data_IF_754885837045
#
_entry.id   IF_754885837045
#
_cell.length_a   1.000
_cell.length_b   1.000
_cell.length_c   1.000
_cell.angle_alpha   90.00
_cell.angle_beta   90.00
_cell.angle_gamma   90.00
#
_symmetry.space_group_name_H-M   'P 1'
#
loop_
_entity.id
_entity.type
_entity.pdbx_description
1 polymer ?
#
# COMPACT_ATOMS: atom_id res chain seq x y z
N UNK A 1 -29.58 -21.55 14.93
CA UNK A 1 -28.03 -21.88 14.59
C UNK A 1 -28.05 -20.42 13.64
N UNK A 2 -27.01 -19.73 13.53
CA UNK A 2 -26.47 -18.51 12.75
C UNK A 2 -25.15 -19.16 12.15
N UNK A 3 -24.38 -18.00 11.45
CA UNK A 3 -23.13 -18.74 10.76
C UNK A 3 -22.59 -17.13 10.88
N UNK A 4 -21.02 -17.84 10.98
CA UNK A 4 -20.78 -16.14 11.19
C UNK A 4 -19.15 -16.57 11.05
N UNK A 5 -18.00 -15.74 10.16
CA UNK A 5 -16.48 -16.29 10.69
C UNK A 5 -15.83 -16.00 11.54
N UNK A 6 -15.00 -16.65 11.47
CA UNK A 6 -13.98 -16.83 13.14
C UNK A 6 -12.50 -16.87 12.47
N UNK A 7 -12.19 -15.83 12.28
CA UNK A 7 -10.26 -16.39 11.56
C UNK A 7 -10.66 -16.77 10.37
N UNK A 8 -11.79 -16.10 9.79
CA UNK A 8 -12.35 -16.39 8.18
C UNK A 8 -12.59 -17.97 8.09
N UNK A 9 -12.69 -18.60 9.20
CA UNK A 9 -13.47 -19.80 9.34
C UNK A 9 -14.59 -19.82 9.02
N UNK A 10 -15.96 -19.99 8.58
CA UNK A 10 -16.95 -20.58 8.46
C UNK A 10 -17.63 -21.33 9.50
N UNK A 11 -18.37 -20.88 10.68
CA UNK A 11 -18.66 -21.42 11.88
C UNK A 11 -20.05 -21.48 11.52
N UNK A 12 -20.82 -22.39 12.32
CA UNK A 12 -22.33 -22.43 12.82
C UNK A 12 -22.66 -23.02 13.95
N UNK A 13 -22.91 -21.35 15.02
CA UNK A 13 -22.97 -20.79 16.19
C UNK A 13 -24.20 -20.57 16.86
N UNK A 14 -24.79 -21.71 18.19
CA UNK A 14 -26.06 -20.45 18.57
C UNK A 14 -26.35 -19.21 18.25
N UNK A 15 -27.99 -18.85 18.40
CA UNK A 15 -27.77 -16.96 18.13
C UNK A 15 -28.36 -16.29 19.31
N UNK A 16 -27.55 -16.79 20.42
CA UNK A 16 -27.25 -16.24 21.47
C UNK A 16 -26.33 -16.61 21.99
N UNK A 17 -25.16 -16.79 21.35
CA UNK A 17 -23.95 -16.50 21.99
C UNK A 17 -23.21 -15.41 21.47
N UNK A 18 -22.14 -14.93 22.86
CA UNK A 18 -21.85 -14.12 22.56
C UNK A 18 -19.91 -14.19 22.55
N UNK A 19 -19.41 -12.79 22.04
CA UNK A 19 -17.89 -13.16 21.37
C UNK A 19 -16.81 -13.58 22.58
N UNK A 20 -17.59 -13.49 23.77
CA UNK A 20 -16.60 -13.82 25.27
C UNK A 20 -16.79 -15.68 25.18
N UNK A 21 -18.13 -16.16 25.04
CA UNK A 21 -18.22 -17.35 24.77
C UNK A 21 -17.49 -17.89 23.64
N UNK A 22 -17.65 -17.31 22.29
CA UNK A 22 -16.94 -17.37 21.31
C UNK A 22 -15.55 -17.70 21.76
N UNK A 23 -15.08 -16.92 22.23
CA UNK A 23 -13.27 -17.25 22.30
C UNK A 23 -12.96 -18.01 23.41
N UNK A 24 -13.51 -18.17 24.57
CA UNK A 24 -13.70 -19.58 25.41
C UNK A 24 -14.06 -20.86 24.90
N UNK A 25 -14.18 -21.01 24.09
CA UNK A 25 -14.65 -22.35 23.21
C UNK A 25 -13.51 -22.42 21.96
N UNK A 26 -13.52 -21.14 21.55
CA UNK A 26 -12.89 -20.91 20.00
C UNK A 26 -10.69 -21.25 20.73
N UNK A 27 -10.56 -19.77 20.93
CA UNK A 27 -9.40 -19.89 21.40
C UNK A 27 -9.26 -18.94 22.82
N UNK A 28 -9.11 -19.97 23.83
CA UNK A 28 -9.35 -19.14 25.86
C UNK A 28 -8.11 -18.60 25.97
N UNK A 29 -6.93 -18.45 25.19
CA UNK A 29 -6.05 -17.94 25.43
C UNK A 29 -6.00 -16.33 24.56
N UNK A 30 -6.77 -16.01 23.87
CA UNK A 30 -6.92 -15.28 23.09
C UNK A 30 -6.99 -14.12 24.03
N UNK A 31 -6.13 -12.65 23.54
CA UNK A 31 -5.76 -11.58 24.67
C UNK A 31 -6.67 -10.28 23.54
N UNK A 32 -7.07 -10.15 22.44
CA UNK A 32 -7.77 -9.98 21.68
C UNK A 32 -8.54 -10.01 20.44
N UNK A 33 -9.27 -9.53 21.03
CA UNK A 33 -11.27 -9.81 20.15
C UNK A 33 -11.39 -8.93 19.36
N UNK A 34 -11.83 -8.93 17.90
CA UNK A 34 -11.61 -7.92 16.81
C UNK A 34 -13.41 -8.28 16.47
N UNK A 35 -14.35 -7.82 16.08
CA UNK A 35 -15.45 -7.77 15.54
C UNK A 35 -15.66 -6.77 14.73
N UNK A 36 -15.89 -7.39 13.29
CA UNK A 36 -16.17 -6.46 11.83
C UNK A 36 -15.55 -5.24 11.59
N UNK A 37 -14.12 -5.68 12.54
CA UNK A 37 -12.58 -4.91 12.40
C UNK A 37 -12.74 -3.66 13.30
N UNK A 38 -13.81 -3.96 14.27
CA UNK A 38 -13.21 -2.85 15.56
C UNK A 38 -12.62 -3.77 16.70
N UNK A 39 -12.11 -3.91 17.69
CA UNK A 39 -11.70 -4.25 18.72
C UNK A 39 -12.86 -3.94 19.91
N UNK A 40 -13.33 -5.47 20.45
CA UNK A 40 -14.27 -5.61 21.50
C UNK A 40 -13.69 -5.58 22.06
N UNK A 41 -14.04 -4.56 23.57
CA UNK A 41 -14.03 -4.67 24.84
C UNK A 41 -15.19 -5.10 25.22
N UNK A 42 -16.17 -5.09 24.81
CA UNK A 42 -17.83 -5.56 25.43
C UNK A 42 -17.94 -6.95 25.31
N UNK A 43 -19.29 -7.83 25.41
CA UNK A 43 -19.84 -8.89 25.84
C UNK A 43 -20.60 -9.15 24.32
N UNK A 44 -20.11 -8.65 23.55
CA UNK A 44 -21.32 -8.48 22.24
C UNK A 44 -21.77 -9.73 21.72
N UNK A 45 -23.35 -10.12 22.00
CA UNK A 45 -23.94 -11.01 21.16
C UNK A 45 -23.97 -11.07 19.31
N UNK A 46 -23.48 -12.14 18.99
CA UNK A 46 -23.04 -12.35 17.68
C UNK A 46 -24.39 -12.30 16.81
N UNK A 47 -24.17 -12.09 15.50
CA UNK A 47 -25.65 -11.43 14.47
C UNK A 47 -24.54 -12.90 13.44
N UNK A 48 -25.86 -12.79 12.42
CA UNK A 48 -25.95 -14.09 11.36
C UNK A 48 -24.58 -13.02 10.65
N UNK A 49 -23.33 -13.39 10.03
CA UNK A 49 -22.93 -12.66 8.92
C UNK A 49 -21.29 -11.99 9.85
N UNK A 50 -21.28 -11.89 11.07
CA UNK A 50 -20.45 -11.17 11.72
C UNK A 50 -19.04 -11.71 11.61
N UNK A 51 -17.54 -11.30 11.38
CA UNK A 51 -16.62 -11.46 11.60
C UNK A 51 -15.94 -11.49 12.73
N UNK A 52 -15.40 -12.54 13.05
CA UNK A 52 -14.95 -12.32 14.53
C UNK A 52 -13.23 -13.03 14.10
N UNK A 53 -12.47 -12.12 15.12
CA UNK A 53 -11.15 -12.30 14.78
C UNK A 53 -10.17 -12.23 16.11
N UNK A 54 -9.42 -13.97 17.02
CA UNK A 54 -9.49 -14.14 18.28
C UNK A 54 -7.94 -14.12 18.11
N UNK A 55 -7.28 -13.18 18.69
CA UNK A 55 -5.57 -12.87 18.60
C UNK A 55 -5.31 -13.38 20.21
N UNK A 56 -3.91 -13.85 20.21
CA UNK A 56 -3.07 -14.14 20.96
C UNK A 56 -1.96 -13.24 21.29
N UNK A 57 -1.49 -12.70 21.71
CA UNK A 57 -0.30 -11.84 21.69
C UNK A 57 0.81 -12.01 21.76
N UNK A 58 1.52 -12.01 20.68
CA UNK A 58 3.18 -12.65 20.47
C UNK A 58 3.07 -13.95 20.00
N UNK A 59 1.62 -14.47 19.38
CA UNK A 59 1.66 -15.49 18.77
C UNK A 59 1.44 -15.19 16.99
N UNK A 60 2.61 -15.73 16.11
CA UNK A 60 2.46 -15.89 14.81
C UNK A 60 1.74 -16.60 14.40
N UNK A 61 0.76 -16.60 13.34
CA UNK A 61 -0.21 -17.42 13.08
C UNK A 61 -0.12 -18.03 11.94
N UNK A 62 -0.80 -19.09 11.79
CA UNK A 62 -0.35 -19.64 10.34
C UNK A 62 -0.60 -19.12 9.06
N UNK A 63 -0.16 -19.02 7.96
CA UNK A 63 -0.02 -18.69 7.02
C UNK A 63 -1.53 -17.72 6.32
N UNK A 64 -2.14 -19.08 6.63
CA UNK A 64 -4.13 -19.16 6.22
C UNK A 64 -3.95 -17.86 6.87
N UNK A 65 -4.11 -18.17 8.06
CA UNK A 65 -5.09 -17.07 9.31
C UNK A 65 -4.11 -15.94 9.68
N UNK A 66 -2.85 -15.76 8.82
CA UNK A 66 -1.84 -14.50 9.00
C UNK A 66 -2.63 -13.48 7.98
N UNK A 67 -2.73 -13.80 6.73
CA UNK A 67 -3.75 -13.27 5.51
C UNK A 67 -4.99 -12.55 6.26
N UNK A 68 -5.74 -13.36 6.76
CA UNK A 68 -6.72 -13.06 7.49
C UNK A 68 -6.89 -12.12 8.53
N UNK A 69 -6.41 -12.31 9.43
CA UNK A 69 -5.66 -11.10 10.59
C UNK A 69 -4.98 -9.96 10.33
N UNK A 70 -4.32 -9.97 9.01
CA UNK A 70 -3.82 -8.81 8.64
C UNK A 70 -4.95 -7.98 8.00
N UNK A 71 -5.73 -8.25 7.63
CA UNK A 71 -7.06 -7.58 6.37
C UNK A 71 -8.38 -7.55 7.70
N UNK A 72 -8.34 -8.20 8.53
CA UNK A 72 -9.34 -7.97 9.79
C UNK A 72 -9.81 -6.33 10.14
N UNK A 73 -9.09 -5.49 9.98
CA UNK A 73 -9.39 -4.09 10.06
C UNK A 73 -9.87 -3.08 8.90
N UNK A 74 -9.60 -3.54 7.89
CA UNK A 74 -9.94 -3.08 6.79
C UNK A 74 -11.48 -2.93 6.56
N UNK A 75 -12.13 -2.05 5.90
CA UNK A 75 -13.35 -2.11 5.68
C UNK A 75 -13.83 -2.85 4.78
N UNK A 76 -15.17 -3.72 5.22
CA UNK A 76 -15.48 -4.48 4.57
C UNK A 76 -15.68 -4.64 2.55
N UNK A 77 -15.26 -5.75 2.38
CA UNK A 77 -15.53 -5.70 0.66
C UNK A 77 -14.33 -4.84 0.22
N UNK A 78 -12.97 -4.10 0.79
CA UNK A 78 -12.09 -3.32 0.15
C UNK A 78 -11.40 -4.35 -0.09
N UNK A 79 -11.10 -4.91 0.88
CA UNK A 79 -9.61 -6.17 0.56
C UNK A 79 -9.72 -6.85 -0.93
N UNK A 80 -11.01 -7.56 -1.08
CA UNK A 80 -11.07 -8.14 -2.27
C UNK A 80 -11.01 -7.32 -3.55
N UNK A 81 -11.34 -6.33 -3.32
CA UNK A 81 -10.89 -5.35 -4.55
C UNK A 81 -9.63 -5.01 -4.94
N UNK A 82 -9.14 -4.61 -3.63
CA UNK A 82 -7.27 -4.45 -3.49
C UNK A 82 -7.00 -5.60 -3.73
N UNK A 83 -6.73 -6.72 -3.64
CA UNK A 83 -6.31 -7.97 -3.91
C UNK A 83 -6.14 -8.50 -5.12
N UNK A 84 -7.37 -8.17 -6.01
CA UNK A 84 -7.63 -8.37 -7.57
C UNK A 84 -6.92 -7.09 -8.20
N UNK A 85 -6.09 -6.04 -8.00
CA UNK A 85 -5.35 -5.09 -8.04
C UNK A 85 -4.26 -5.24 -8.53
N UNK A 86 -3.49 -4.51 -9.63
CA UNK A 86 -2.17 -4.35 -10.03
C UNK A 86 -2.26 -3.09 -10.52
N UNK A 87 -0.47 -2.51 -9.65
CA UNK A 87 -0.68 -1.10 -9.26
C UNK A 87 1.34 -0.80 -9.57
N UNK A 88 1.01 -0.25 -10.79
CA UNK A 88 2.71 0.10 -11.36
C UNK A 88 3.44 1.15 -10.67
N UNK A 89 4.66 0.93 -10.42
CA UNK A 89 5.24 2.19 -9.39
C UNK A 89 6.30 2.54 -10.30
N UNK A 90 6.06 3.39 -10.90
CA UNK A 90 7.44 4.51 -11.43
C UNK A 90 8.35 5.23 -10.76
N UNK A 91 9.59 4.59 -10.42
CA UNK A 91 10.53 5.09 -9.56
C UNK A 91 10.56 4.54 -8.07
N UNK A 92 11.75 4.37 -7.23
CA UNK A 92 11.19 3.95 -6.39
C UNK A 92 12.25 4.77 -4.96
N UNK A 93 12.42 5.77 -5.45
CA UNK A 93 12.67 7.19 -4.32
C UNK A 93 11.42 7.33 -3.37
N UNK A 94 11.57 8.37 -3.10
CA UNK A 94 11.26 9.18 -1.42
C UNK A 94 9.38 8.53 -1.87
N UNK A 95 8.77 9.00 -2.89
CA UNK A 95 7.49 8.82 -3.23
C UNK A 95 7.08 7.26 -3.07
N UNK A 96 7.78 6.79 -4.05
CA UNK A 96 7.56 5.17 -4.63
C UNK A 96 8.04 4.49 -3.40
N UNK A 97 9.11 4.23 -2.96
CA UNK A 97 9.13 3.25 -1.94
C UNK A 97 8.08 3.48 -0.45
N UNK A 98 7.60 4.44 -0.32
CA UNK A 98 6.73 5.11 0.79
C UNK A 98 5.10 4.59 0.15
N UNK A 99 4.91 4.85 -0.97
CA UNK A 99 3.47 4.27 -1.54
C UNK A 99 3.61 2.65 -1.77
N UNK A 100 4.48 1.67 -2.02
CA UNK A 100 4.95 0.41 -2.03
C UNK A 100 4.55 -0.02 -0.79
N UNK A 101 5.15 0.36 0.67
CA UNK A 101 4.57 0.04 1.39
C UNK A 101 3.50 0.32 1.84
N UNK A 102 2.91 1.51 1.74
CA UNK A 102 1.29 1.95 2.01
C UNK A 102 -0.11 0.68 1.26
N UNK A 103 0.76 0.42 -0.01
CA UNK A 103 -0.10 -0.66 -0.55
C UNK A 103 -0.19 -2.10 -0.22
N UNK A 104 1.45 -2.39 0.42
CA UNK A 104 1.41 -3.64 0.54
C UNK A 104 0.70 -3.84 1.65
N UNK A 105 0.60 -2.94 2.54
CA UNK A 105 0.06 -3.08 4.09
C UNK A 105 -1.69 -3.31 3.88
N UNK A 106 -2.02 -2.86 3.22
CA UNK A 106 -3.81 -2.48 2.36
C UNK A 106 -3.74 -3.93 1.70
N UNK A 107 -2.78 -4.65 1.25
CA UNK A 107 -2.89 -5.81 0.70
C UNK A 107 -3.43 -6.21 -0.86
N UNK A 108 -2.68 -4.89 -0.90
CA UNK A 108 -2.53 -4.88 -3.00
C UNK A 108 -2.28 -6.84 -3.78
N UNK A 109 -3.02 -6.58 -4.78
CA UNK A 109 -2.78 -8.21 -4.92
C UNK A 109 -1.36 -8.06 -5.73
N UNK A 110 -1.00 -6.72 -6.79
CA UNK A 110 0.65 -7.09 -7.51
C UNK A 110 0.99 -5.95 -7.27
N UNK A 111 2.21 -5.55 -7.21
CA UNK A 111 3.09 -4.59 -7.03
C UNK A 111 4.57 -4.57 -8.35
N UNK A 112 3.75 -3.93 -9.54
CA UNK A 112 5.25 -3.89 -10.38
C UNK A 112 6.07 -2.68 -10.23
N UNK A 113 7.08 -3.09 -9.70
CA UNK A 113 8.32 -1.82 -9.12
C UNK A 113 9.38 -1.84 -9.93
N UNK A 114 9.56 -0.63 -10.42
CA UNK A 114 10.40 -0.09 -11.81
C UNK A 114 11.19 1.28 -11.43
N UNK A 115 12.95 1.03 -11.20
CA UNK A 115 13.76 1.74 -10.62
C UNK A 115 15.11 0.98 -11.60
N UNK A 116 16.23 1.55 -11.93
CA UNK A 116 17.15 1.82 -12.37
C UNK A 116 18.59 1.60 -11.37
N UNK A 117 18.18 2.38 -10.28
CA UNK A 117 19.11 2.90 -9.14
C UNK A 117 19.57 1.40 -8.19
N UNK A 118 20.42 1.95 -7.46
CA UNK A 118 20.63 1.78 -6.45
C UNK A 118 21.01 2.17 -5.31
N UNK A 119 20.80 1.77 -3.87
CA UNK A 119 20.18 2.13 -2.72
C UNK A 119 22.02 3.09 -2.35
N UNK A 120 21.37 4.55 -1.85
CA UNK A 120 22.83 5.10 -1.46
C UNK A 120 22.61 5.66 0.02
N UNK A 121 23.86 6.32 0.72
CA UNK A 121 23.18 6.87 1.99
C UNK A 121 22.65 8.13 1.49
N UNK A 122 22.63 8.61 0.97
CA UNK A 122 21.93 10.21 1.13
C UNK A 122 20.71 9.74 0.34
N UNK A 123 19.78 8.93 0.16
CA UNK A 123 18.58 8.02 0.03
C UNK A 123 17.98 7.90 1.40
N UNK A 124 19.06 7.35 2.39
CA UNK A 124 18.23 6.51 3.49
C UNK A 124 17.22 8.16 4.73
N UNK A 125 17.62 9.51 4.20
CA UNK A 125 17.09 10.50 4.99
C UNK A 125 15.22 10.60 4.42
N UNK A 126 14.71 9.89 3.40
CA UNK A 126 13.50 9.88 3.33
C UNK A 126 12.84 8.75 2.17
N UNK A 127 13.66 7.74 1.55
CA UNK A 127 13.09 6.24 1.28
C UNK A 127 13.05 5.42 2.21
N UNK A 128 12.25 4.21 1.90
CA UNK A 128 12.22 3.13 2.74
C UNK A 128 13.38 2.14 3.04
N UNK A 129 14.81 2.47 2.87
CA UNK A 129 15.83 1.38 2.89
C UNK A 129 16.57 1.36 4.09
N UNK A 130 17.21 0.66 4.40
CA UNK A 130 17.93 0.52 5.77
C UNK A 130 19.49 0.24 4.98
N UNK A 131 20.61 0.30 6.17
CA UNK A 131 21.98 0.78 6.10
C UNK A 131 22.41 -0.45 5.57
N UNK A 132 21.81 -1.39 5.98
CA UNK A 132 22.51 -2.36 4.96
C UNK A 132 21.94 -3.23 3.72
N UNK A 133 21.15 -1.79 3.08
CA UNK A 133 20.98 -2.02 2.00
C UNK A 133 21.37 -1.62 1.27
N UNK A 134 22.38 -0.87 1.52
CA UNK A 134 23.52 0.26 1.30
C UNK A 134 24.08 -0.36 0.06
N UNK A 135 23.89 0.08 -1.11
CA UNK A 135 24.93 -0.68 -2.59
C UNK A 135 23.69 -1.33 -3.68
N UNK A 136 22.53 -2.05 -3.11
CA UNK A 136 21.43 -3.11 -3.28
C UNK A 136 21.20 -2.17 -4.99
N UNK A 137 20.12 -3.21 -5.72
CA UNK A 137 19.19 -2.05 -6.50
C UNK A 137 17.95 -1.66 -5.52
N UNK A 138 17.52 -0.74 -6.08
CA UNK A 138 16.39 -0.34 -4.80
C UNK A 138 15.38 -0.97 -5.36
N UNK A 139 14.87 -1.86 -6.62
CA UNK A 139 13.71 -2.57 -6.85
C UNK A 139 14.08 -4.04 -6.35
N UNK A 140 15.35 -4.15 -5.38
CA UNK A 140 15.45 -5.63 -4.91
C UNK A 140 15.33 -5.14 -3.50
N UNK A 141 16.09 -4.30 -3.07
CA UNK A 141 16.17 -4.13 -1.37
C UNK A 141 14.65 -3.61 -1.41
N UNK A 142 13.79 -3.09 -1.99
CA UNK A 142 12.25 -2.35 -1.78
C UNK A 142 11.81 -3.93 -1.54
N UNK A 143 11.98 -5.05 -2.73
CA UNK A 143 11.00 -6.07 -2.56
C UNK A 143 11.33 -7.01 -1.41
N UNK A 144 12.58 -7.03 -0.42
CA UNK A 144 12.66 -7.98 0.33
C UNK A 144 12.00 -7.23 1.67
N UNK A 145 11.85 -5.92 2.01
CA UNK A 145 11.25 -5.29 2.49
C UNK A 145 9.93 -5.37 2.56
N UNK A 146 9.02 -5.53 1.51
CA UNK A 146 7.74 -5.40 1.13
C UNK A 146 7.62 -7.54 1.32
N UNK A 147 8.36 -8.30 0.78
CA UNK A 147 7.53 -9.50 1.11
C UNK A 147 7.97 -9.85 3.00
N UNK A 148 8.72 -8.76 3.61
CA UNK A 148 8.69 -8.88 5.10
C UNK A 148 7.73 -8.10 5.63
N UNK A 149 6.91 -7.39 4.78
CA UNK A 149 5.48 -6.30 5.41
C UNK A 149 4.14 -7.49 5.20
N UNK A 150 4.41 -8.22 4.02
CA UNK A 150 3.04 -8.48 3.65
C UNK A 150 4.01 -9.51 2.46
N UNK A 151 3.64 -10.98 3.01
CA UNK A 151 4.19 -12.08 2.36
C UNK A 151 2.79 -12.72 0.67
N UNK A 152 1.65 -11.95 1.05
CA UNK A 152 0.85 -12.38 0.28
C UNK A 152 0.43 -11.85 -0.94
N UNK A 153 1.24 -10.54 -1.20
CA UNK A 153 1.56 -9.70 -1.82
C UNK A 153 2.70 -10.04 -3.49
N UNK A 154 2.19 -10.07 -5.00
CA UNK A 154 2.95 -10.59 -5.73
C UNK A 154 3.77 -9.29 -5.94
N UNK A 155 5.12 -9.34 -6.00
CA UNK A 155 5.92 -8.40 -6.48
C UNK A 155 6.80 -9.07 -8.18
N UNK A 156 6.74 -7.63 -8.85
CA UNK A 156 7.27 -7.98 -9.73
C UNK A 156 8.36 -6.82 -10.35
N UNK A 157 9.28 -7.33 -10.32
CA UNK A 157 10.24 -6.19 -10.38
C UNK A 157 11.01 -6.02 -11.65
N UNK A 158 11.46 -4.56 -11.74
CA UNK A 158 12.28 -4.37 -13.07
C UNK A 158 13.08 -3.27 -12.93
N UNK A 159 14.63 -4.00 -13.02
CA UNK A 159 15.88 -2.83 -12.80
C UNK A 159 16.23 -2.25 -13.88
N UNK A 160 15.36 -1.33 -14.70
CA UNK A 160 15.53 -0.54 -15.43
C UNK A 160 15.04 0.73 -15.71
N UNK A 161 15.63 1.41 -16.45
CA UNK A 161 15.10 3.35 -16.99
C UNK A 161 13.91 3.15 -18.07
N UNK A 162 12.69 3.54 -17.38
CA UNK A 162 11.85 3.83 -18.47
C UNK A 162 12.16 4.54 -19.28
N UNK A 163 11.34 4.41 -20.58
CA UNK A 163 11.43 5.10 -22.00
C UNK A 163 10.03 4.92 -22.07
N UNK A 164 9.77 6.10 -23.23
CA UNK A 164 8.29 5.60 -24.28
C UNK A 164 7.75 4.06 -24.84
N UNK A 165 9.39 3.33 -25.32
CA UNK A 165 8.83 2.73 -25.79
C UNK A 165 9.09 1.05 -24.94
N UNK A 166 9.32 1.03 -23.84
CA UNK A 166 9.05 -0.28 -22.25
C UNK A 166 7.69 0.41 -21.90
N UNK A 167 7.37 1.53 -21.63
CA UNK A 167 6.07 1.91 -20.58
C UNK A 167 4.88 0.75 -20.67
N UNK A 168 4.41 0.98 -22.01
CA UNK A 168 3.65 -0.03 -22.76
C UNK A 168 3.88 -1.66 -22.04
N UNK A 169 4.51 -2.14 -22.52
CA UNK A 169 4.79 -3.19 -21.80
C UNK A 169 5.36 -3.45 -20.63
N UNK A 170 5.88 -2.91 -19.81
CA UNK A 170 6.05 -3.00 -18.40
C UNK A 170 4.94 -3.05 -17.48
N UNK A 171 4.01 -1.72 -17.94
CA UNK A 171 2.37 -1.84 -16.91
C UNK A 171 1.42 -2.17 -18.20
N UNK A 172 1.39 -2.56 -18.92
CA UNK A 172 0.12 -3.77 -19.55
C UNK A 172 -0.49 -4.05 -18.77
N UNK A 173 -0.54 -4.86 -17.88
CA UNK A 173 -1.57 -5.33 -16.71
C UNK A 173 -1.91 -4.41 -15.90
N UNK A 174 -1.02 -2.70 -15.36
CA UNK A 174 -1.35 -2.07 -14.10
C UNK A 174 -3.04 -1.40 -14.62
N UNK A 175 -3.64 -1.33 -13.25
CA UNK A 175 -4.86 -0.75 -13.29
C UNK A 175 -4.65 0.68 -12.93
N UNK A 176 -3.18 0.93 -11.95
CA UNK A 176 -3.47 2.25 -11.64
C UNK A 176 -1.58 2.08 -12.12
N UNK A 177 -1.29 3.39 -12.29
CA UNK A 177 0.34 4.00 -12.64
C UNK A 177 0.40 4.98 -11.33
N UNK A 178 1.59 4.91 -10.57
CA UNK A 178 1.64 5.80 -9.58
C UNK A 178 3.23 6.33 -10.18
N UNK A 179 3.38 7.61 -10.51
CA UNK A 179 4.67 8.15 -10.87
C UNK A 179 5.14 8.59 -9.85
N UNK A 180 6.41 8.29 -9.60
CA UNK A 180 7.11 9.06 -8.53
C UNK A 180 8.57 9.41 -9.00
N UNK A 181 8.84 10.16 -10.32
CA UNK A 181 10.11 10.64 -10.83
C UNK A 181 10.31 11.82 -9.91
N UNK A 182 11.35 12.37 -10.34
CA UNK A 182 12.44 13.71 -9.99
C UNK A 182 12.46 14.49 -11.14
N UNK A 183 12.28 14.33 -11.81
CA UNK A 183 12.16 15.01 -13.46
C UNK A 183 10.85 15.30 -13.99
N UNK A 184 10.47 16.50 -14.78
CA UNK A 184 9.42 16.63 -15.62
C UNK A 184 9.50 16.20 -16.26
N UNK A 185 10.39 16.31 -17.53
CA UNK A 185 10.24 15.09 -18.44
C UNK A 185 9.64 13.73 -18.11
N UNK A 186 10.61 13.04 -17.61
CA UNK A 186 10.05 11.72 -17.23
C UNK A 186 8.74 12.22 -16.63
N UNK A 187 8.13 12.76 -15.96
CA UNK A 187 6.81 13.14 -15.22
C UNK A 187 5.69 12.86 -16.68
N UNK A 188 6.21 13.61 -17.39
CA UNK A 188 5.57 14.16 -19.12
C UNK A 188 5.50 12.82 -19.99
N UNK A 189 6.67 12.45 -19.56
CA UNK A 189 6.63 11.05 -20.91
C UNK A 189 6.25 10.01 -20.20
N UNK A 190 5.31 9.88 -19.00
CA UNK A 190 4.77 8.63 -18.03
C UNK A 190 3.17 8.78 -18.65
N UNK A 191 2.85 10.48 -18.34
CA UNK A 191 2.00 10.51 -18.53
C UNK A 191 1.31 10.51 -20.07
N UNK A 192 1.82 10.84 -21.10
CA UNK A 192 1.55 10.65 -22.37
C UNK A 192 1.69 9.18 -22.92
N UNK A 193 2.18 8.86 -22.78
CA UNK A 193 2.59 6.97 -22.93
C UNK A 193 1.51 6.48 -22.44
N UNK A 194 1.03 6.37 -21.34
CA UNK A 194 -0.40 6.10 -20.52
C UNK A 194 -1.03 6.50 -20.95
N UNK A 195 -1.46 7.63 -21.53
CA UNK A 195 -2.51 8.11 -22.33
C UNK A 195 -2.58 7.26 -23.77
N UNK A 196 -1.62 7.08 -24.76
CA UNK A 196 -1.58 6.62 -25.68
C UNK A 196 -2.13 5.36 -25.78
N UNK A 197 -1.15 4.30 -24.93
CA UNK A 197 -1.02 2.79 -25.00
C UNK A 197 -1.62 2.31 -23.48
N UNK A 198 -1.71 3.25 -22.94
CA UNK A 198 -2.66 2.45 -21.74
C UNK A 198 -4.19 3.01 -21.34
N UNK A 199 -5.03 3.00 -22.21
CA UNK A 199 -6.21 4.50 -21.78
C UNK A 199 -7.03 3.55 -20.93
N UNK A 200 -6.68 2.59 -20.42
CA UNK A 200 -7.75 2.14 -19.27
C UNK A 200 -7.24 2.33 -17.71
N UNK A 201 -5.53 2.66 -17.29
CA UNK A 201 -4.98 2.60 -16.17
C UNK A 201 -5.39 3.96 -15.95
N UNK A 202 -5.56 4.27 -14.62
CA UNK A 202 -5.33 5.66 -14.05
C UNK A 202 -3.60 6.13 -13.91
N UNK A 203 -3.58 7.15 -13.73
CA UNK A 203 -2.26 7.75 -13.07
C UNK A 203 -2.06 8.59 -12.00
N UNK A 204 -1.48 8.13 -11.53
CA UNK A 204 -1.33 8.74 -9.94
C UNK A 204 0.02 9.88 -9.73
N UNK A 205 0.33 10.62 -10.01
CA UNK A 205 1.74 11.58 -10.06
C UNK A 205 1.59 12.51 -8.85
N UNK A 206 2.68 13.24 -8.90
CA UNK A 206 3.25 13.94 -7.79
C UNK A 206 4.03 15.45 -8.15
N UNK A 207 3.61 16.49 -7.54
CA UNK A 207 4.40 17.77 -8.01
C UNK A 207 4.69 18.68 -6.99
N UNK A 208 5.78 19.52 -6.33
CA UNK A 208 5.55 20.52 -5.57
C UNK A 208 6.05 19.76 -4.23
N UNK A 209 7.00 19.62 -3.32
CA UNK A 209 7.37 18.54 -2.69
C UNK A 209 8.33 18.98 -1.54
N UNK A 210 9.24 20.13 -2.15
CA UNK A 210 10.08 20.45 -1.44
C UNK A 210 10.36 21.08 -0.14
N UNK A 211 10.83 21.20 0.77
CA UNK A 211 11.58 21.64 1.98
C UNK A 211 10.46 21.23 2.76
N UNK A 212 10.54 22.16 4.10
CA UNK A 212 9.34 21.81 5.41
C UNK A 212 8.01 22.58 6.12
N UNK A 213 7.81 22.95 4.67
CA UNK A 213 6.38 23.85 4.66
C UNK A 213 5.54 23.28 5.56
N UNK A 214 4.26 23.50 5.58
CA UNK A 214 2.96 23.18 5.67
C UNK A 214 2.34 22.11 4.97
N UNK A 215 1.81 21.36 5.36
CA UNK A 215 2.00 19.99 5.32
C UNK A 215 0.46 19.78 4.86
N UNK A 216 -0.81 20.61 4.94
CA UNK A 216 -1.66 21.12 4.34
C UNK A 216 -1.98 21.57 3.34
N UNK A 217 -0.74 22.16 2.58
CA UNK A 217 -0.70 22.97 1.03
C UNK A 217 -0.52 21.73 0.45
N UNK A 218 0.15 19.88 0.61
CA UNK A 218 -0.39 19.20 -0.14
C UNK A 218 -1.63 18.76 -0.07
N UNK A 219 -2.06 18.84 -1.73
CA UNK A 219 -3.59 18.66 -2.14
C UNK A 219 -3.53 17.52 -3.43
N UNK A 220 -4.64 16.87 -3.57
CA UNK A 220 -5.10 16.09 -4.79
C UNK A 220 -5.59 16.53 -5.73
N UNK A 221 -4.98 16.56 -7.07
CA UNK A 221 -5.40 17.58 -8.10
C UNK A 221 -6.28 16.49 -9.17
N UNK A 222 -7.10 17.00 -9.47
CA UNK A 222 -7.74 15.90 -10.64
C UNK A 222 -8.07 17.31 -11.63
N UNK A 223 -6.69 16.24 -12.84
CA UNK A 223 -6.64 17.07 -13.92
C UNK A 223 -6.88 16.24 -15.19
N UNK A 224 -7.70 15.31 -14.89
CA UNK A 224 -8.84 14.29 -16.27
C UNK A 224 -9.29 13.79 -15.41
N UNK A 225 -10.22 12.21 -16.26
CA UNK A 225 -10.76 11.45 -15.99
C UNK A 225 -10.16 10.40 -14.93
N UNK A 226 -8.73 9.81 -15.61
CA UNK A 226 -7.75 9.02 -15.04
C UNK A 226 -6.90 9.46 -14.77
N UNK A 227 -6.71 10.57 -14.37
CA UNK A 227 -4.90 11.93 -14.36
C UNK A 227 -5.43 12.49 -12.66
N UNK A 228 -4.72 12.00 -11.73
CA UNK A 228 -4.84 12.79 -10.62
C UNK A 228 -2.87 13.04 -10.32
N UNK A 229 -3.06 14.80 -9.88
CA UNK A 229 -1.74 14.77 -9.57
C UNK A 229 -1.80 15.14 -7.43
N UNK A 230 -0.34 15.30 -6.93
CA UNK A 230 -0.50 15.08 -5.60
C UNK A 230 0.75 16.32 -5.27
N UNK A 231 0.14 17.30 -4.79
CA UNK A 231 1.18 18.10 -3.94
C UNK A 231 0.76 19.79 -4.23
N UNK A 232 1.53 20.99 -3.65
CA UNK A 232 1.94 21.93 -3.38
C UNK A 232 1.39 22.43 -4.70
N UNK A 233 2.18 21.85 -5.80
CA UNK A 233 2.59 22.88 -7.38
C UNK A 233 3.31 23.69 -7.27
N UNK A 234 4.03 24.77 -6.37
CA UNK A 234 4.98 25.68 -5.87
C UNK A 234 6.47 25.23 -5.90
N UNK A 235 6.91 24.34 -5.08
CA UNK A 235 8.34 24.05 -4.27
C UNK A 235 8.55 23.08 -5.45
N UNK A 236 9.40 23.20 -6.22
CA UNK A 236 10.76 22.38 -6.63
C UNK A 236 12.10 22.25 -5.73
N UNK A 237 12.31 21.02 -5.54
CA UNK A 237 13.96 20.61 -4.96
C UNK A 237 15.06 21.53 -5.56
N UNK A 238 15.65 22.50 -4.94
CA UNK A 238 17.16 22.93 -4.92
C UNK A 238 18.12 23.11 -4.23
N UNK A 239 19.10 24.13 -4.66
CA UNK A 239 20.11 24.34 -3.02
C UNK A 239 19.21 24.78 -1.83
N UNK A 240 19.38 24.61 -0.95
CA UNK A 240 19.11 25.26 -0.24
C UNK A 240 17.39 24.46 0.45
N UNK A 241 17.45 23.90 -0.64
CA UNK A 241 15.37 23.81 -0.48
C UNK A 241 15.57 22.14 -1.04
N UNK A 242 15.95 21.32 0.04
CA UNK A 242 15.99 19.65 0.02
C UNK A 242 14.59 19.32 0.26
N UNK A 243 14.49 17.94 -0.06
CA UNK A 243 12.97 16.76 -0.07
C UNK A 243 13.70 16.07 1.78
N UNK A 244 12.07 16.50 2.29
CA UNK A 244 11.72 16.14 3.99
C UNK A 244 11.07 15.01 3.76
N UNK A 245 11.33 13.95 4.90
CA UNK A 245 10.70 12.60 4.33
C UNK A 245 9.27 12.72 5.26
N UNK A 246 9.04 13.92 6.09
CA UNK A 246 7.30 13.89 6.46
C UNK A 246 6.62 14.40 5.14
N UNK A 247 7.39 15.19 4.57
CA UNK A 247 6.71 16.17 3.80
C UNK A 247 6.23 14.97 2.27
N UNK A 248 7.31 14.05 2.37
CA UNK A 248 7.46 13.59 1.10
C UNK A 248 6.52 12.37 1.06
N UNK A 249 6.30 11.44 2.56
CA UNK A 249 5.64 10.66 3.06
C UNK A 249 4.10 10.83 3.04
N UNK A 250 4.00 12.24 3.37
CA UNK A 250 2.22 13.15 3.52
C UNK A 250 1.97 12.92 2.11
N UNK A 251 2.88 13.36 0.80
CA UNK A 251 2.02 13.09 -0.71
C UNK A 251 2.11 11.48 -1.12
N UNK A 252 3.12 11.11 -0.74
CA UNK A 252 3.05 9.30 -0.91
C UNK A 252 1.76 8.70 -0.46
N UNK A 253 1.32 9.22 0.36
CA UNK A 253 0.21 8.53 1.51
C UNK A 253 -0.99 8.80 0.73
N UNK A 254 -1.09 10.40 0.50
CA UNK A 254 -2.20 10.72 -0.64
C UNK A 254 -2.51 9.60 -2.29
N UNK A 255 -0.60 9.61 -2.87
CA UNK A 255 -0.88 8.64 -4.06
C UNK A 255 -1.67 7.72 -3.83
N UNK A 256 -1.40 6.61 -2.22
CA UNK A 256 -1.66 5.81 -2.43
C UNK A 256 -2.89 5.41 -1.76
N UNK A 257 -3.46 6.69 -1.08
CA UNK A 257 -4.94 6.60 -1.34
C UNK A 257 -5.98 6.80 -2.11
N UNK A 258 -5.69 6.89 -3.66
CA UNK A 258 -6.15 7.13 -4.44
C UNK A 258 -6.25 5.73 -5.28
N UNK A 259 -5.53 5.23 -5.26
CA UNK A 259 -5.55 3.56 -5.65
C UNK A 259 -6.61 2.67 -5.17
#
# INVERSE_FOLDING_TARGET
MIKILVNEHSKSIPANMTVRKLRDQEKPDADVIVVNGYPCIEDYILKEGDQVVLIRKGEIPQMAELEALMVARHSPGVHERVKRATVGIAGLGGLGSAVSIALARMGIGTLILVDFDVVEPSNLNRQQYSIDQIGMPKTQALSIILASINPFIKIVIHKIELNRKNIPKVFHTANVIVECFDRAEEKVMILESAAESLPKAYVVGASGLAGYGDSNSIKTWRLGNRVFIVGDMIKAAGPGLGLMAPRVGIAAHHQANLV
#
